data_IF_879471005607
#
_entry.id   IF_879471005607
#
_cell.length_a   1.000
_cell.length_b   1.000
_cell.length_c   1.000
_cell.angle_alpha   90.00
_cell.angle_beta   90.00
_cell.angle_gamma   90.00
#
_symmetry.space_group_name_H-M   'P 1'
#
loop_
_entity.id
_entity.type
_entity.pdbx_description
1 polymer ?
#
# COMPACT_ATOMS: atom_id res chain seq x y z
N UNK A 1 -23.76 33.23 37.14
CA UNK A 1 -24.89 33.34 36.54
C UNK A 1 -24.89 31.58 35.77
N UNK A 2 -25.75 30.89 36.18
CA UNK A 2 -26.27 29.78 35.21
C UNK A 2 -25.10 28.62 34.78
N UNK A 3 -25.57 27.59 35.67
CA UNK A 3 -25.12 25.94 35.07
C UNK A 3 -26.22 25.85 34.32
N UNK A 4 -25.96 25.56 33.35
CA UNK A 4 -26.78 24.46 32.48
C UNK A 4 -26.02 23.02 31.54
N UNK A 5 -26.54 22.13 32.66
CA UNK A 5 -26.45 20.64 32.32
C UNK A 5 -27.92 20.70 31.19
N UNK A 6 -27.96 20.42 30.01
CA UNK A 6 -29.49 19.42 29.42
C UNK A 6 -29.32 17.68 29.83
N UNK A 7 -30.06 17.06 30.64
CA UNK A 7 -30.63 15.89 31.33
C UNK A 7 -30.11 15.09 29.78
N UNK A 8 -29.81 13.73 29.83
CA UNK A 8 -30.36 12.83 29.38
C UNK A 8 -31.83 12.14 29.53
N UNK A 9 -32.59 11.88 28.82
CA UNK A 9 -33.68 11.39 28.86
C UNK A 9 -33.61 9.84 28.29
N UNK A 10 -33.55 9.22 28.86
CA UNK A 10 -33.84 7.41 28.94
C UNK A 10 -34.95 7.24 28.14
N UNK A 11 -35.72 7.06 27.50
CA UNK A 11 -37.23 6.89 26.86
C UNK A 11 -37.33 5.66 26.00
N UNK A 12 -37.75 4.14 27.15
CA UNK A 12 -38.07 3.31 26.79
C UNK A 12 -37.33 2.09 25.57
N UNK A 13 -36.60 0.95 25.80
CA UNK A 13 -37.22 -0.15 24.94
C UNK A 13 -38.68 -0.70 24.85
N UNK A 14 -38.85 -0.88 23.96
CA UNK A 14 -40.40 -2.09 23.60
C UNK A 14 -39.54 -3.42 22.81
N UNK A 15 -39.48 -4.22 23.68
CA UNK A 15 -39.37 -5.77 23.58
C UNK A 15 -40.91 -5.51 22.69
N UNK A 16 -40.99 -6.36 21.61
CA UNK A 16 -41.70 -7.50 20.58
C UNK A 16 -41.52 -7.24 19.28
N UNK A 17 -40.55 -8.19 18.77
CA UNK A 17 -40.27 -8.26 17.47
C UNK A 17 -42.03 -9.02 17.42
N UNK A 18 -42.89 -8.67 16.93
CA UNK A 18 -44.11 -9.35 15.52
C UNK A 18 -43.37 -9.49 14.35
N UNK A 19 -43.26 -10.95 14.11
CA UNK A 19 -43.00 -11.58 12.89
C UNK A 19 -44.36 -11.29 11.99
N UNK A 20 -44.36 -10.38 11.46
CA UNK A 20 -45.32 -10.13 10.12
C UNK A 20 -44.88 -10.99 9.03
N UNK A 21 -46.11 -11.57 8.43
CA UNK A 21 -45.92 -12.83 7.66
C UNK A 21 -45.68 -12.46 6.19
N UNK A 22 -44.61 -12.28 5.74
CA UNK A 22 -44.75 -11.51 4.38
C UNK A 22 -45.57 -12.46 3.25
N UNK A 23 -46.62 -12.35 3.00
CA UNK A 23 -47.38 -12.87 1.62
C UNK A 23 -46.25 -13.53 0.25
N UNK A 24 -46.05 -13.97 0.19
CA UNK A 24 -45.33 -14.70 -0.78
C UNK A 24 -46.02 -14.27 -2.22
N UNK A 25 -45.57 -13.29 -2.59
CA UNK A 25 -46.22 -13.31 -4.27
C UNK A 25 -45.48 -14.25 -4.76
N UNK A 26 -46.29 -15.08 -5.89
CA UNK A 26 -45.49 -15.66 -6.78
C UNK A 26 -44.84 -15.06 -8.10
N UNK A 27 -43.56 -14.73 -8.27
CA UNK A 27 -43.04 -14.69 -9.15
C UNK A 27 -43.20 -15.48 -10.10
N UNK A 28 -43.34 -15.13 -11.47
CA UNK A 28 -43.76 -15.89 -13.00
C UNK A 28 -42.09 -15.92 -12.99
N UNK A 29 -41.04 -17.27 -13.30
CA UNK A 29 -40.02 -17.33 -13.61
C UNK A 29 -39.67 -16.61 -14.82
N UNK A 30 -39.72 -15.63 -15.11
CA UNK A 30 -39.05 -14.58 -16.22
C UNK A 30 -37.53 -14.88 -16.17
N UNK A 31 -36.65 -15.85 -16.76
CA UNK A 31 -35.26 -16.29 -16.91
C UNK A 31 -34.86 -15.13 -17.46
N UNK A 32 -34.47 -14.20 -16.97
CA UNK A 32 -33.36 -12.88 -16.74
C UNK A 32 -32.15 -13.29 -17.02
N UNK A 33 -31.67 -13.58 -18.09
CA UNK A 33 -30.25 -14.04 -18.70
C UNK A 33 -29.33 -13.46 -18.02
N UNK A 34 -28.74 -13.55 -16.50
CA UNK A 34 -28.06 -12.34 -16.00
C UNK A 34 -26.56 -12.46 -17.47
N UNK A 35 -26.60 -11.13 -17.64
CA UNK A 35 -25.20 -11.41 -18.51
C UNK A 35 -24.01 -10.92 -17.53
N UNK A 36 -23.93 -12.17 -17.24
CA UNK A 36 -22.28 -12.26 -16.58
C UNK A 36 -21.54 -11.26 -17.74
N UNK A 37 -20.57 -10.16 -16.91
CA UNK A 37 -20.08 -9.36 -17.80
C UNK A 37 -18.31 -10.24 -17.68
N UNK A 38 -18.84 -10.47 -19.19
CA UNK A 38 -17.17 -11.19 -19.74
C UNK A 38 -16.38 -10.25 -19.99
N UNK A 39 -15.52 -10.36 -18.16
CA UNK A 39 -14.21 -9.54 -18.07
C UNK A 39 -13.00 -10.45 -19.05
N UNK A 40 -12.69 -9.87 -20.04
CA UNK A 40 -11.30 -10.83 -20.20
C UNK A 40 -10.38 -10.16 -19.41
N UNK A 41 -9.31 -10.91 -18.63
CA UNK A 41 -8.28 -10.72 -18.13
C UNK A 41 -7.11 -10.34 -19.13
N UNK A 42 -6.47 -9.46 -18.34
CA UNK A 42 -5.13 -8.82 -19.30
C UNK A 42 -4.06 -10.01 -20.08
N UNK A 43 -4.16 -10.02 -21.07
CA UNK A 43 -3.33 -10.98 -21.74
C UNK A 43 -1.63 -11.36 -20.92
N UNK A 44 -1.15 -10.15 -20.49
CA UNK A 44 0.17 -10.08 -19.72
C UNK A 44 -0.42 -10.39 -18.40
N UNK A 45 -1.43 -10.91 -17.73
CA UNK A 45 -1.16 -11.26 -16.41
C UNK A 45 -0.34 -12.29 -15.81
N UNK A 46 -0.91 -13.65 -17.07
CA UNK A 46 -0.35 -14.57 -16.38
C UNK A 46 1.46 -14.56 -16.16
N UNK A 47 2.01 -14.12 -17.72
CA UNK A 47 3.32 -13.75 -17.81
C UNK A 47 3.73 -12.79 -16.57
N UNK A 48 3.10 -11.71 -16.08
CA UNK A 48 3.57 -11.20 -15.13
C UNK A 48 3.59 -11.72 -14.18
N UNK A 49 2.72 -12.60 -13.20
CA UNK A 49 2.55 -13.26 -12.61
C UNK A 49 3.78 -14.29 -11.85
N UNK A 50 3.98 -14.68 -13.01
CA UNK A 50 5.42 -15.99 -13.74
C UNK A 50 6.04 -15.54 -13.44
N UNK A 51 6.59 -14.35 -13.82
CA UNK A 51 7.99 -13.57 -13.73
C UNK A 51 9.11 -13.67 -12.80
N UNK A 52 9.77 -13.61 -12.79
CA UNK A 52 10.99 -14.27 -11.66
C UNK A 52 10.95 -12.93 -10.66
N UNK A 53 11.56 -13.19 -9.58
CA UNK A 53 11.86 -11.78 -8.51
C UNK A 53 12.98 -10.60 -9.62
N UNK A 54 12.37 -9.61 -9.34
CA UNK A 54 13.15 -8.49 -10.45
C UNK A 54 14.04 -8.36 -9.39
N UNK A 55 15.09 -8.24 -9.29
CA UNK A 55 16.57 -7.94 -8.87
C UNK A 55 17.17 -6.46 -9.08
N UNK A 56 16.11 -5.87 -10.22
CA UNK A 56 16.97 -4.23 -10.46
C UNK A 56 16.65 -3.67 -9.54
N UNK A 57 17.61 -3.60 -8.18
CA UNK A 57 17.61 -2.14 -7.19
C UNK A 57 17.97 -0.83 -7.62
N UNK A 58 19.13 -0.58 -8.35
CA UNK A 58 19.41 1.05 -8.76
C UNK A 58 19.32 1.20 -10.47
N UNK A 59 19.37 2.00 -10.39
CA UNK A 59 19.57 2.99 -11.48
C UNK A 59 20.72 2.75 -12.99
N UNK A 60 21.66 2.38 -13.20
CA UNK A 60 23.02 2.09 -13.68
C UNK A 60 22.93 3.11 -14.85
N UNK A 61 24.59 3.14 -15.55
CA UNK A 61 24.49 4.27 -16.69
C UNK A 61 23.55 3.22 -18.00
N UNK A 62 23.24 1.96 -18.00
CA UNK A 62 22.83 1.63 -19.24
C UNK A 62 21.14 1.11 -18.77
N UNK A 63 20.69 1.75 -17.73
CA UNK A 63 19.28 1.58 -17.37
C UNK A 63 19.20 0.21 -15.89
N UNK A 64 18.62 -0.40 -15.41
CA UNK A 64 18.42 -0.76 -14.27
C UNK A 64 19.03 -1.81 -14.14
N UNK A 65 19.87 -2.14 -12.98
CA UNK A 65 20.75 -3.10 -12.23
C UNK A 65 21.03 -3.61 -11.38
N UNK A 66 21.06 -5.29 -10.76
CA UNK A 66 20.88 -5.31 -9.44
C UNK A 66 21.81 -5.21 -8.23
N UNK A 67 21.43 -4.97 -6.98
CA UNK A 67 22.04 -4.74 -6.05
C UNK A 67 23.14 -5.13 -5.89
N UNK A 68 24.03 -4.50 -5.85
CA UNK A 68 25.97 -4.87 -5.22
C UNK A 68 25.72 -5.31 -4.28
N UNK A 69 26.56 -6.69 -4.27
CA UNK A 69 26.83 -7.44 -2.61
C UNK A 69 27.35 -6.23 -1.24
N UNK A 70 27.59 -5.08 -1.80
CA UNK A 70 28.72 -4.08 -0.88
C UNK A 70 27.80 -3.04 -0.07
N UNK A 71 26.79 -3.09 0.11
CA UNK A 71 25.94 -2.36 0.70
C UNK A 71 24.26 -3.41 1.40
N UNK A 72 25.11 -4.33 2.26
CA UNK A 72 23.96 -4.55 3.53
C UNK A 72 23.45 -3.06 4.42
N UNK A 73 23.23 -2.23 4.30
CA UNK A 73 22.95 -1.36 5.45
C UNK A 73 21.84 -2.88 6.78
N UNK A 74 22.53 -1.93 7.81
CA UNK A 74 21.61 -2.51 8.69
C UNK A 74 20.23 -2.30 9.01
N UNK A 75 19.36 -2.81 7.96
CA UNK A 75 17.68 -3.02 8.13
C UNK A 75 17.60 -3.57 9.68
N UNK A 76 16.02 -3.83 9.86
CA UNK A 76 15.55 -3.84 11.13
C UNK A 76 15.56 -5.53 11.30
N UNK A 77 16.82 -6.33 10.32
CA UNK A 77 16.68 -7.69 10.24
C UNK A 77 15.99 -8.67 10.74
N UNK A 78 16.39 -8.43 12.25
CA UNK A 78 15.70 -8.87 13.67
C UNK A 78 14.41 -9.27 13.28
N UNK A 79 13.65 -8.44 13.30
CA UNK A 79 12.00 -7.98 13.10
C UNK A 79 11.26 -8.67 11.97
N UNK A 80 12.09 -8.62 11.12
CA UNK A 80 11.59 -9.49 9.89
C UNK A 80 12.00 -10.88 9.92
N UNK A 81 13.12 -11.18 10.24
CA UNK A 81 13.63 -12.93 10.48
C UNK A 81 12.33 -13.70 11.46
N UNK A 82 11.85 -12.45 12.39
CA UNK A 82 10.42 -13.36 12.85
C UNK A 82 9.02 -13.50 12.41
N UNK A 83 9.03 -12.66 11.43
CA UNK A 83 7.54 -12.61 10.46
C UNK A 83 7.62 -14.00 9.65
N UNK A 84 6.42 -14.31 10.33
CA UNK A 84 6.30 -15.52 9.65
C UNK A 84 4.91 -16.05 8.60
N UNK A 85 4.25 -14.94 8.12
CA UNK A 85 3.35 -14.52 6.90
C UNK A 85 3.56 -13.37 6.00
N UNK A 86 2.83 -13.47 5.23
CA UNK A 86 3.10 -12.42 4.03
C UNK A 86 2.36 -11.22 5.09
N UNK A 87 1.19 -11.20 5.62
CA UNK A 87 0.30 -9.96 6.33
C UNK A 87 0.89 -9.50 7.45
N UNK A 88 2.14 -10.02 8.20
CA UNK A 88 3.22 -9.92 9.38
C UNK A 88 4.03 -9.15 8.56
N UNK A 89 4.51 -8.99 7.51
CA UNK A 89 5.53 -8.97 7.11
C UNK A 89 5.14 -7.47 5.73
N UNK A 90 3.89 -7.27 5.21
CA UNK A 90 3.31 -5.97 5.12
C UNK A 90 2.70 -5.20 6.48
N UNK A 91 2.61 -5.85 7.60
CA UNK A 91 2.48 -4.73 9.37
C UNK A 91 4.12 -4.20 9.19
N UNK A 92 5.04 -5.12 9.31
CA UNK A 92 6.08 -4.51 9.44
C UNK A 92 6.82 -3.06 8.17
N UNK A 93 6.26 -3.32 6.79
CA UNK A 93 6.48 -2.39 5.51
C UNK A 93 5.66 -1.51 6.20
N UNK A 94 4.62 -1.74 6.92
CA UNK A 94 3.14 -0.60 6.57
C UNK A 94 3.86 0.30 8.12
N UNK A 95 4.78 -0.28 9.39
CA UNK A 95 5.00 0.26 10.45
C UNK A 95 6.77 0.99 10.22
N UNK A 96 7.10 1.15 8.57
CA UNK A 96 8.14 1.82 8.74
C UNK A 96 8.24 3.07 8.03
N UNK A 97 8.64 4.20 8.67
CA UNK A 97 8.48 5.67 8.48
C UNK A 97 9.46 6.01 7.69
N UNK A 98 10.50 5.61 7.25
CA UNK A 98 11.50 5.94 6.25
C UNK A 98 11.35 5.48 5.15
N UNK A 99 11.06 6.08 4.25
CA UNK A 99 10.50 6.08 2.31
C UNK A 99 11.77 4.94 1.93
N UNK A 100 12.83 5.29 2.06
CA UNK A 100 13.90 4.45 1.72
C UNK A 100 13.95 3.04 2.22
N UNK A 101 14.07 3.02 3.97
CA UNK A 101 14.08 1.73 4.36
C UNK A 101 12.66 1.00 4.42
N UNK A 102 11.80 1.25 3.74
CA UNK A 102 10.36 1.31 3.91
C UNK A 102 10.55 -0.18 2.48
N UNK A 103 11.08 0.93 1.16
CA UNK A 103 11.15 0.48 0.14
C UNK A 103 12.17 -0.91 -0.17
N UNK A 104 13.10 -0.84 0.68
CA UNK A 104 14.33 -1.97 1.21
C UNK A 104 13.30 -3.13 1.71
N UNK A 105 12.30 -2.90 2.73
CA UNK A 105 12.03 -3.80 3.40
C UNK A 105 10.80 -4.17 1.92
N UNK A 106 10.10 -3.54 1.82
CA UNK A 106 9.18 -3.87 0.85
C UNK A 106 9.80 -5.10 0.15
N UNK A 107 11.07 -5.02 -1.01
CA UNK A 107 11.60 -5.60 -1.62
C UNK A 107 11.67 -7.33 -0.86
N UNK A 108 12.27 -6.59 0.26
CA UNK A 108 12.63 -8.25 1.25
C UNK A 108 11.49 -8.90 1.57
N UNK A 109 10.50 -8.61 1.66
CA UNK A 109 9.18 -8.83 2.07
C UNK A 109 8.61 -9.59 1.19
N UNK A 110 8.66 -9.27 -0.03
CA UNK A 110 7.91 -9.84 -1.35
C UNK A 110 8.76 -11.12 -1.64
N UNK A 111 10.26 -11.06 -1.94
CA UNK A 111 11.45 -11.89 -2.18
C UNK A 111 11.14 -12.97 -1.44
N UNK A 112 11.20 -12.64 0.60
CA UNK A 112 11.18 -13.73 0.97
C UNK A 112 9.80 -14.47 1.11
N UNK A 113 8.91 -13.87 0.84
CA UNK A 113 7.64 -14.56 1.23
C UNK A 113 7.09 -15.57 0.03
N UNK A 114 8.31 -14.81 -1.73
CA UNK A 114 8.08 -15.92 -2.43
C UNK A 114 9.12 -17.03 -2.12
N UNK A 115 10.10 -16.49 -2.00
CA UNK A 115 10.92 -17.68 -1.72
C UNK A 115 11.12 -18.73 -0.87
N UNK A 116 10.44 -18.65 0.56
CA UNK A 116 10.34 -19.40 1.27
C UNK A 116 8.77 -19.77 1.12
N UNK A 117 8.12 -19.57 0.46
CA UNK A 117 6.24 -19.91 0.25
C UNK A 117 5.65 -20.25 1.78
N UNK A 118 5.73 -18.83 2.42
CA UNK A 118 5.16 -18.32 3.77
C UNK A 118 3.72 -18.06 3.45
N UNK A 119 2.85 -18.65 4.05
CA UNK A 119 1.59 -18.46 4.07
C UNK A 119 0.84 -16.79 4.16
N UNK A 120 -0.33 -16.27 3.50
CA UNK A 120 -0.79 -15.30 3.27
C UNK A 120 -0.37 -14.59 4.85
N UNK A 121 -1.33 -15.55 5.88
CA UNK A 121 -1.33 -15.51 7.20
C UNK A 121 -2.26 -14.40 7.68
N UNK A 122 -2.25 -13.49 8.98
CA UNK A 122 -3.12 -12.73 9.46
C UNK A 122 -2.51 -11.77 10.13
N UNK A 123 -2.55 -10.55 10.01
CA UNK A 123 -2.16 -9.84 11.07
C UNK A 123 -2.83 -8.29 11.08
N UNK A 124 -3.31 -7.86 12.10
CA UNK A 124 -3.68 -6.69 12.22
C UNK A 124 -2.99 -5.00 11.30
N UNK A 125 -3.62 -4.48 10.48
CA UNK A 125 -2.72 -3.21 9.98
C UNK A 125 -2.85 -2.55 11.16
N UNK A 126 -1.87 -1.26 10.70
CA UNK A 126 -1.53 0.02 11.74
C UNK A 126 -2.70 0.51 10.99
N UNK A 127 -3.12 1.88 12.11
CA UNK A 127 -4.52 2.86 11.83
C UNK A 127 -4.06 3.40 10.39
N UNK A 128 -3.06 3.83 9.85
CA UNK A 128 -2.56 4.41 9.15
C UNK A 128 -0.93 4.08 8.66
N UNK A 129 -0.43 3.89 7.10
CA UNK A 129 1.01 3.82 7.35
C UNK A 129 2.00 4.76 8.07
N UNK A 130 3.00 4.02 8.24
CA UNK A 130 3.92 5.01 9.26
C UNK A 130 4.66 6.18 8.12
N UNK A 131 4.71 7.59 8.40
CA UNK A 131 5.44 8.38 7.92
C UNK A 131 6.14 9.20 8.44
N UNK A 132 7.56 9.75 7.83
CA UNK A 132 8.60 10.30 8.93
C UNK A 132 7.75 11.82 9.13
N UNK A 133 8.90 12.58 10.30
CA UNK A 133 8.34 13.15 10.68
C UNK A 133 8.37 14.55 9.76
N UNK A 134 9.42 14.51 9.10
CA UNK A 134 9.38 15.31 7.98
C UNK A 134 8.95 14.57 6.58
N UNK A 135 8.99 15.62 6.01
CA UNK A 135 8.35 16.65 5.66
C UNK A 135 6.73 16.77 6.22
N UNK A 136 6.31 18.29 6.21
CA UNK A 136 4.93 18.25 7.18
C UNK A 136 3.69 18.03 6.41
N UNK A 137 2.74 16.84 6.79
CA UNK A 137 1.71 16.45 5.89
C UNK A 137 0.93 17.95 5.75
N UNK A 138 0.76 18.18 4.78
CA UNK A 138 -0.20 19.66 4.24
C UNK A 138 -1.67 18.83 3.53
N UNK A 139 -2.38 19.85 3.21
CA UNK A 139 -3.14 20.08 2.29
C UNK A 139 -2.90 19.73 1.08
N UNK A 140 -3.70 19.60 -0.40
CA UNK A 140 -3.46 19.27 -1.49
C UNK A 140 -3.25 20.62 -2.07
N UNK A 141 -3.97 21.50 -1.74
CA UNK A 141 -4.18 23.08 -1.96
C UNK A 141 -2.94 23.72 -1.36
N UNK A 142 -1.90 23.31 -0.33
CA UNK A 142 -0.86 23.71 0.10
C UNK A 142 0.50 23.56 -0.26
N UNK A 143 0.40 22.62 -1.62
CA UNK A 143 1.79 22.14 -2.15
C UNK A 143 1.50 23.54 -3.42
N UNK A 144 3.21 23.61 -2.87
CA UNK A 144 3.27 24.30 -4.73
C UNK A 144 3.15 24.12 -5.56
N UNK A 145 3.24 25.02 -6.75
CA UNK A 145 3.16 24.30 -8.42
C UNK A 145 4.74 24.89 -8.20
N UNK A 146 4.83 24.04 -9.90
CA UNK A 146 6.27 23.36 -10.51
C UNK A 146 6.98 25.09 -10.30
N UNK A 147 6.62 26.00 -10.55
CA UNK A 147 7.39 27.41 -10.86
C UNK A 147 7.40 28.92 -9.29
N UNK A 148 6.12 27.82 -8.23
CA UNK A 148 6.43 28.61 -6.84
C UNK A 148 7.29 27.63 -6.06
N UNK A 149 7.92 26.83 -6.82
CA UNK A 149 8.80 25.29 -6.01
C UNK A 149 9.31 25.74 -5.23
N UNK A 150 10.48 26.07 -6.09
CA UNK A 150 12.24 26.79 -6.31
C UNK A 150 13.13 25.41 -6.31
N UNK A 151 12.28 24.39 -7.04
CA UNK A 151 13.08 23.31 -7.42
C UNK A 151 12.90 23.49 -8.91
N UNK A 152 14.33 23.13 -9.74
CA UNK A 152 14.13 22.73 -11.12
C UNK A 152 12.82 21.90 -11.99
N UNK A 153 12.07 21.62 -12.60
CA UNK A 153 10.94 21.55 -13.41
C UNK A 153 11.03 19.58 -13.13
N UNK A 154 12.64 19.26 -13.93
CA UNK A 154 12.67 17.69 -13.67
C UNK A 154 12.98 17.15 -11.99
N UNK A 155 13.32 18.08 -11.07
CA UNK A 155 13.60 17.46 -9.55
C UNK A 155 12.17 17.68 -9.39
N UNK A 156 11.30 18.14 -9.57
CA UNK A 156 9.80 18.55 -9.33
C UNK A 156 8.89 17.25 -9.32
N UNK A 157 9.28 17.45 -11.10
CA UNK A 157 8.83 15.90 -11.36
C UNK A 157 9.03 14.58 -11.32
N UNK A 158 10.06 14.46 -10.83
CA UNK A 158 10.62 13.50 -10.14
C UNK A 158 10.23 13.33 -8.82
N UNK A 159 10.27 14.00 -7.68
CA UNK A 159 9.60 13.94 -6.09
C UNK A 159 8.05 14.00 -6.53
N UNK A 160 7.33 14.21 -6.96
CA UNK A 160 6.05 13.55 -6.84
C UNK A 160 5.69 12.63 -8.00
N UNK A 161 6.64 12.10 -8.26
CA UNK A 161 6.58 10.39 -9.43
C UNK A 161 6.62 9.62 -7.86
N UNK A 162 8.24 10.04 -7.16
CA UNK A 162 8.52 9.80 -5.83
C UNK A 162 7.46 9.09 -4.63
N UNK A 163 6.96 10.29 -4.52
CA UNK A 163 5.55 10.48 -3.89
C UNK A 163 4.37 9.43 -4.27
N UNK A 164 4.24 9.43 -5.55
CA UNK A 164 2.91 8.33 -6.03
C UNK A 164 3.86 6.69 -5.69
N UNK A 165 4.94 6.64 -6.31
CA UNK A 165 5.33 4.99 -5.84
C UNK A 165 5.55 4.54 -4.41
N UNK A 166 5.71 5.80 -3.77
CA UNK A 166 5.31 5.45 -1.87
C UNK A 166 3.98 5.07 -1.71
N UNK A 167 2.97 6.18 -1.94
CA UNK A 167 1.84 5.36 -1.79
C UNK A 167 1.41 4.66 -2.51
N UNK A 168 1.81 4.04 -3.43
CA UNK A 168 1.38 2.71 -4.33
C UNK A 168 1.71 1.67 -3.20
N UNK A 169 3.61 1.69 -3.00
CA UNK A 169 3.68 0.83 -1.88
C UNK A 169 2.77 0.52 -1.09
N UNK A 170 2.47 1.89 -0.26
CA UNK A 170 2.00 1.86 1.16
C UNK A 170 0.41 0.67 0.86
N UNK A 171 -0.51 1.65 -0.41
CA UNK A 171 -1.73 1.15 -0.74
C UNK A 171 -1.69 -0.18 -1.28
N UNK A 172 -0.59 -0.58 -1.67
CA UNK A 172 -0.80 -2.43 -2.02
C UNK A 172 -0.20 -3.31 -0.78
N UNK A 173 0.36 -2.72 0.15
CA UNK A 173 0.51 -3.37 1.58
C UNK A 173 -0.36 -3.32 2.41
N UNK A 174 -1.45 -2.31 2.31
CA UNK A 174 -2.27 -2.17 3.33
C UNK A 174 -3.64 -2.65 2.71
N UNK A 175 -3.97 -2.99 1.18
CA UNK A 175 -4.51 -3.89 0.91
C UNK A 175 -3.77 -5.59 1.56
N UNK A 176 -2.75 -5.88 1.36
CA UNK A 176 -2.23 -7.35 2.28
C UNK A 176 -2.57 -7.35 3.04
N UNK A 177 -2.47 -6.61 4.32
CA UNK A 177 -2.72 -6.84 5.58
C UNK A 177 -3.94 -6.31 5.77
N UNK A 178 -4.73 -5.93 5.70
CA UNK A 178 -6.59 -5.40 5.58
C UNK A 178 -7.36 -6.41 5.25
N UNK A 179 -7.27 -7.02 4.11
CA UNK A 179 -8.10 -7.84 3.57
C UNK A 179 -7.77 -9.64 4.20
N UNK A 180 -6.29 -10.10 4.78
CA UNK A 180 -5.84 -10.86 5.39
C UNK A 180 -7.28 -11.94 5.64
N UNK A 181 -7.78 -11.07 6.66
CA UNK A 181 -8.72 -12.07 7.16
C UNK A 181 -9.86 -12.48 6.47
N UNK A 182 -9.57 -11.93 5.05
CA UNK A 182 -10.72 -12.36 4.05
C UNK A 182 -10.21 -14.02 3.32
N UNK A 183 -9.07 -14.06 3.01
CA UNK A 183 -8.21 -14.72 1.97
C UNK A 183 -8.74 -16.43 1.57
N UNK A 184 -9.74 -16.75 2.57
CA UNK A 184 -10.82 -17.96 1.56
C UNK A 184 -11.51 -17.08 1.12
N UNK A 185 -11.97 -16.13 0.76
CA UNK A 185 -13.57 -15.50 -0.16
C UNK A 185 -12.22 -15.01 -1.21
N UNK A 186 -11.14 -14.15 -1.03
CA UNK A 186 -10.32 -13.20 -2.50
C UNK A 186 -9.51 -14.68 -2.72
N UNK A 187 -8.97 -15.57 -1.97
CA UNK A 187 -7.80 -16.23 -2.80
C UNK A 187 -6.61 -15.87 -2.77
N UNK A 188 -5.56 -16.77 -2.47
CA UNK A 188 -4.08 -16.26 -2.68
C UNK A 188 -3.46 -15.49 -3.35
N UNK A 189 -4.41 -15.56 -4.96
CA UNK A 189 -3.81 -15.03 -6.28
C UNK A 189 -3.94 -13.53 -5.65
N UNK A 190 -5.16 -12.84 -5.13
CA UNK A 190 -5.26 -11.62 -4.72
C UNK A 190 -4.43 -10.79 -4.20
N UNK A 191 -3.63 -11.36 -3.12
CA UNK A 191 -2.86 -11.24 -1.99
C UNK A 191 -1.49 -11.39 -2.90
N UNK A 192 -0.68 -12.21 -3.75
CA UNK A 192 -0.49 -12.62 -4.18
C UNK A 192 0.18 -11.35 -5.31
N UNK A 193 -0.93 -10.70 -6.00
CA UNK A 193 -0.90 -9.73 -7.15
C UNK A 193 -0.44 -8.39 -6.45
N UNK A 194 -1.23 -7.98 -5.20
CA UNK A 194 -1.14 -6.88 -4.61
C UNK A 194 0.51 -6.99 -4.01
N UNK A 195 1.07 -8.11 -3.40
CA UNK A 195 2.55 -7.91 -2.86
C UNK A 195 3.48 -7.55 -4.09
N UNK A 196 3.01 -8.53 -5.19
CA UNK A 196 4.01 -8.22 -6.27
C UNK A 196 3.84 -6.84 -7.05
N UNK A 197 2.80 -6.06 -7.10
CA UNK A 197 2.75 -4.11 -7.48
C UNK A 197 3.50 -3.90 -6.59
N UNK A 198 3.43 -4.22 -4.86
CA UNK A 198 4.53 -3.30 -3.62
C UNK A 198 6.02 -3.47 -4.25
N UNK A 199 6.44 -5.14 -4.81
CA UNK A 199 7.65 -4.44 -5.23
C UNK A 199 7.78 -4.17 -6.51
N UNK A 200 6.88 -3.77 -6.69
CA UNK A 200 6.99 -2.93 -8.17
C UNK A 200 7.34 -1.87 -7.76
N UNK A 201 6.57 -1.27 -7.63
CA UNK A 201 6.67 0.75 -7.08
C UNK A 201 8.03 0.85 -6.26
N UNK A 202 8.28 -0.55 -5.17
CA UNK A 202 9.43 0.01 -3.97
C UNK A 202 10.81 -0.10 -5.22
N UNK A 203 10.86 -0.33 -6.75
CA UNK A 203 11.64 -0.29 -7.87
C UNK A 203 11.78 0.87 -8.01
N UNK A 204 10.56 1.28 -8.78
CA UNK A 204 10.49 2.66 -8.85
C UNK A 204 10.63 3.79 -8.15
N UNK A 205 10.12 3.67 -7.03
CA UNK A 205 10.27 4.42 -5.98
C UNK A 205 12.38 4.64 -5.59
N UNK A 206 12.71 3.15 -5.61
CA UNK A 206 14.70 3.44 -5.51
C UNK A 206 15.03 4.05 -6.77
N UNK A 207 14.33 4.27 -7.86
CA UNK A 207 15.46 4.52 -9.13
C UNK A 207 15.12 6.21 -9.03
N UNK A 208 13.52 6.18 -8.53
CA UNK A 208 13.56 8.24 -8.58
C UNK A 208 14.27 8.85 -7.43
N UNK A 209 14.42 8.16 -6.18
CA UNK A 209 15.39 7.92 -4.94
C UNK A 209 16.93 8.63 -5.37
N UNK A 210 17.47 7.44 -6.25
CA UNK A 210 18.55 7.92 -6.71
C UNK A 210 18.83 8.52 -7.63
N UNK A 211 18.09 8.81 -8.65
CA UNK A 211 18.09 9.91 -9.85
C UNK A 211 18.02 11.44 -9.10
N UNK A 212 16.87 11.50 -8.30
CA UNK A 212 17.30 12.82 -7.15
C UNK A 212 18.51 13.36 -6.00
N UNK A 213 18.75 12.20 -5.91
CA UNK A 213 20.43 12.21 -5.59
C UNK A 213 21.29 12.76 -6.55
N UNK A 214 20.95 11.96 -7.65
CA UNK A 214 22.51 12.37 -8.82
C UNK A 214 21.76 13.47 -9.30
N UNK A 215 21.27 14.08 -9.15
CA UNK A 215 21.01 15.61 -9.72
C UNK A 215 21.22 16.60 -8.44
N UNK A 216 21.70 16.27 -6.93
CA UNK A 216 21.78 17.23 -6.16
C UNK A 216 20.88 17.25 -5.51
N UNK A 217 19.37 16.29 -5.12
CA UNK A 217 17.99 16.57 -4.57
C UNK A 217 17.99 15.50 -3.62
N UNK A 218 18.36 15.50 -2.03
CA UNK A 218 17.67 14.21 -1.03
C UNK A 218 16.65 14.64 -0.50
N UNK A 219 15.82 13.62 -0.73
CA UNK A 219 14.17 13.60 -0.36
C UNK A 219 13.43 14.12 1.10
N UNK A 220 14.42 13.76 1.66
CA UNK A 220 14.15 13.76 3.38
C UNK A 220 14.38 15.66 3.94
N UNK A 221 15.21 16.15 2.75
CA UNK A 221 15.27 17.76 2.85
C UNK A 221 14.56 18.31 1.88
N UNK A 222 13.12 18.43 1.44
CA UNK A 222 12.61 19.02 0.55
C UNK A 222 11.16 18.99 1.49
N UNK A 223 10.96 20.70 1.93
CA UNK A 223 10.21 22.02 1.85
C UNK A 223 8.67 21.60 1.20
N UNK A 224 8.94 20.68 -0.05
CA UNK A 224 7.69 19.79 -0.39
C UNK A 224 6.63 18.93 0.49
N UNK A 225 5.86 19.68 1.12
CA UNK A 225 4.74 19.04 1.95
C UNK A 225 4.33 18.24 1.35
N UNK A 226 4.30 16.79 2.23
CA UNK A 226 3.86 15.90 2.44
C UNK A 226 2.12 16.14 1.55
N UNK A 227 1.86 15.48 0.86
CA UNK A 227 -0.01 15.11 0.47
C UNK A 227 -0.49 13.81 1.10
N UNK A 228 -1.42 13.88 1.92
CA UNK A 228 -2.46 12.81 2.40
C UNK A 228 -2.92 11.88 1.52
#
# INVERSE_FOLDING_TARGET
MVLLTPKLRFSHLPTHFHFTKLRFCSFSSSSSSSSSSQFSPWSGLQSWRDSPLNEDRFWGTSGPQPLSNTEVPNTPAALEASASSLAELGSLVLSTSDPLTKSKLSHLAFSRWRNEGLPIGLCQPPSRPARPTNPQLVSPKEIPDPKNSGLPLNAYLLHNLAHVELNAIDLAWDTVVRFSPFYHILGDKFFADFAHVADDESRHFAWCSQRLAEIGFKQVEFSLSAVC
#
